data_IF_417136977263
#
_entry.id   IF_417136977263
#
_cell.length_a   1.000
_cell.length_b   1.000
_cell.length_c   1.000
_cell.angle_alpha   90.00
_cell.angle_beta   90.00
_cell.angle_gamma   90.00
#
_symmetry.space_group_name_H-M   'P 1'
#
loop_
_entity.id
_entity.type
_entity.pdbx_description
1 polymer ?
#
# COMPACT_ATOMS: atom_id res chain seq x y z
N UNK A 1 -8.34 -2.63 12.61
CA UNK A 1 -8.44 -1.48 11.57
C UNK A 1 -9.34 -1.90 10.71
N UNK A 2 -9.89 -0.87 10.45
CA UNK A 2 -11.35 -0.88 9.41
C UNK A 2 -11.21 -0.85 7.66
N UNK A 3 -11.23 -1.77 7.04
CA UNK A 3 -10.85 -1.29 5.81
C UNK A 3 -12.15 -1.40 4.65
N UNK A 4 -11.79 -0.52 3.89
CA UNK A 4 -13.27 0.02 3.08
C UNK A 4 -12.45 -1.00 1.41
N UNK A 5 -12.93 -1.61 1.03
CA UNK A 5 -12.52 -3.08 -0.10
C UNK A 5 -13.48 -2.69 -1.27
N UNK A 6 -13.09 -2.42 -2.49
CA UNK A 6 -14.16 -1.98 -3.12
C UNK A 6 -14.04 -3.29 -4.46
N UNK A 7 -15.02 -4.23 -4.77
CA UNK A 7 -15.00 -5.09 -5.75
C UNK A 7 -15.74 -4.38 -6.69
N UNK A 8 -16.55 -3.66 -6.38
CA UNK A 8 -17.80 -3.01 -7.22
C UNK A 8 -18.27 -1.60 -7.02
N UNK A 9 -18.65 -1.22 -7.84
CA UNK A 9 -19.32 0.33 -7.42
C UNK A 9 -20.55 0.72 -6.74
N UNK A 10 -20.79 -0.92 -6.00
CA UNK A 10 -21.85 -0.90 -5.33
C UNK A 10 -21.37 -0.97 -4.09
N UNK A 11 -20.41 -1.02 -3.75
CA UNK A 11 -19.65 -1.36 -2.19
C UNK A 11 -19.70 0.02 -1.69
N UNK A 12 -19.61 -0.30 -0.27
CA UNK A 12 -19.84 0.35 0.90
C UNK A 12 -18.74 0.78 1.52
N UNK A 13 -18.53 2.27 1.31
CA UNK A 13 -17.52 2.69 2.73
C UNK A 13 -18.09 2.49 4.00
N UNK A 14 -16.53 1.65 5.05
CA UNK A 14 -16.57 1.52 5.94
C UNK A 14 -16.28 2.33 7.05
N UNK A 15 -15.43 3.46 6.54
CA UNK A 15 -15.19 4.91 7.55
C UNK A 15 -15.62 5.89 6.38
N UNK A 16 -15.31 6.98 7.76
CA UNK A 16 -15.38 8.61 6.64
C UNK A 16 -16.69 9.16 7.06
N UNK A 17 -16.85 10.22 6.35
CA UNK A 17 -17.91 11.17 6.31
C UNK A 17 -19.00 10.28 5.30
N UNK A 18 -18.73 9.60 4.22
CA UNK A 18 -19.67 9.00 3.44
C UNK A 18 -19.89 7.32 3.82
N UNK A 19 -19.54 7.05 5.29
CA UNK A 19 -19.41 5.78 5.58
C UNK A 19 -21.60 4.69 5.31
N UNK A 20 -21.60 3.77 4.86
CA UNK A 20 -22.34 3.14 4.63
C UNK A 20 -23.14 4.03 3.22
N UNK A 21 -22.38 4.89 2.99
CA UNK A 21 -22.99 4.71 1.54
C UNK A 21 -22.33 4.03 0.35
N UNK A 22 -22.69 3.66 -1.09
CA UNK A 22 -22.05 2.89 -2.16
C UNK A 22 -20.84 3.87 -2.78
N UNK A 23 -19.98 3.11 -3.25
CA UNK A 23 -18.56 4.01 -4.41
C UNK A 23 -19.36 4.99 -5.41
N UNK A 24 -20.33 4.26 -6.15
CA UNK A 24 -20.90 5.14 -6.97
C UNK A 24 -21.92 5.89 -6.55
N UNK A 25 -22.53 6.43 -5.77
CA UNK A 25 -23.37 7.48 -4.70
C UNK A 25 -21.96 8.59 -4.52
N UNK A 26 -21.00 7.91 -4.00
CA UNK A 26 -19.94 9.11 -3.58
C UNK A 26 -19.07 9.63 -4.76
N UNK A 27 -19.09 8.74 -6.04
CA UNK A 27 -18.77 9.45 -7.22
C UNK A 27 -19.35 10.66 -7.82
N UNK A 28 -20.58 10.25 -8.22
CA UNK A 28 -22.37 10.83 -8.21
C UNK A 28 -21.89 12.07 -7.53
N UNK A 29 -22.19 12.10 -6.34
CA UNK A 29 -22.41 13.65 -4.95
C UNK A 29 -20.58 14.45 -5.25
N UNK A 30 -20.04 13.42 -4.68
CA UNK A 30 -18.38 14.03 -4.42
C UNK A 30 -17.57 13.49 -4.93
N UNK A 31 -17.11 13.37 -5.97
CA UNK A 31 -15.65 12.43 -6.46
C UNK A 31 -14.55 12.93 -6.47
N UNK A 32 -14.18 14.15 -5.68
CA UNK A 32 -13.20 14.73 -5.33
C UNK A 32 -12.57 14.11 -3.96
N UNK A 33 -13.73 13.32 -3.51
CA UNK A 33 -13.31 12.36 -1.98
C UNK A 33 -12.11 11.28 -2.29
N UNK A 34 -13.04 10.86 -3.49
CA UNK A 34 -12.27 9.42 -4.06
C UNK A 34 -10.67 9.53 -4.20
N UNK A 35 -10.18 10.70 -4.60
CA UNK A 35 -9.04 11.36 -4.89
C UNK A 35 -8.55 11.73 -3.23
N UNK A 36 -8.97 12.42 -2.72
CA UNK A 36 -8.76 12.58 -0.89
C UNK A 36 -8.18 11.35 -0.66
N UNK A 37 -9.48 10.22 -0.39
CA UNK A 37 -9.07 9.30 0.14
C UNK A 37 -7.88 8.19 -0.66
N UNK A 38 -7.84 8.63 -2.01
CA UNK A 38 -5.99 7.90 -2.43
C UNK A 38 -5.30 8.74 -2.13
N UNK A 39 -5.24 9.75 -1.56
CA UNK A 39 -4.24 10.97 -1.18
C UNK A 39 -3.52 10.78 0.33
N UNK A 40 -4.64 10.97 0.90
CA UNK A 40 -4.81 11.03 2.88
C UNK A 40 -4.54 9.81 3.25
N UNK A 41 -5.62 8.81 2.59
CA UNK A 41 -5.98 7.82 3.59
C UNK A 41 -4.47 7.16 3.78
N UNK A 42 -4.18 6.44 4.53
CA UNK A 42 -3.62 4.98 4.78
C UNK A 42 -3.59 3.95 3.80
N UNK A 43 -2.78 3.38 3.08
CA UNK A 43 -3.15 2.74 2.14
C UNK A 43 -3.83 1.42 2.21
N UNK A 44 -3.74 0.73 3.46
CA UNK A 44 -4.29 -0.26 3.88
C UNK A 44 -5.89 -0.12 4.26
N UNK A 45 -6.79 1.43 4.62
CA UNK A 45 -7.38 1.25 5.05
C UNK A 45 -8.72 1.57 3.21
N UNK A 46 -8.32 2.17 2.56
CA UNK A 46 -8.97 2.46 1.48
C UNK A 46 -8.35 1.60 -0.14
N UNK A 47 -8.81 0.43 -0.52
CA UNK A 47 -8.88 -0.21 -1.47
C UNK A 47 -9.79 -0.70 -2.55
N UNK A 48 -9.37 0.09 -3.83
CA UNK A 48 -10.33 -0.61 -5.05
C UNK A 48 -9.52 -1.48 -5.69
N UNK A 49 -10.14 -2.43 -6.47
CA UNK A 49 -9.91 -4.07 -6.64
C UNK A 49 -9.81 -3.44 -8.46
N UNK A 50 -9.37 -4.15 -9.53
CA UNK A 50 -9.19 -4.14 -10.70
C UNK A 50 -10.81 -4.00 -11.21
N UNK A 51 -11.64 -4.76 -10.94
CA UNK A 51 -12.95 -4.82 -11.02
C UNK A 51 -14.19 -4.04 -10.35
N UNK A 52 -13.45 -2.99 -9.60
CA UNK A 52 -14.21 -1.72 -9.35
C UNK A 52 -13.74 -0.60 -10.46
N UNK A 53 -12.43 -1.08 -11.19
CA UNK A 53 -11.77 0.20 -11.96
C UNK A 53 -12.61 -0.07 -13.21
N UNK A 54 -12.52 -1.51 -13.67
CA UNK A 54 -12.98 -2.19 -14.88
C UNK A 54 -14.42 -1.18 -15.17
N UNK A 55 -15.49 -1.39 -14.13
CA UNK A 55 -16.99 -0.59 -14.01
C UNK A 55 -16.84 0.79 -13.75
N UNK A 56 -15.89 1.18 -13.49
CA UNK A 56 -15.72 2.92 -13.06
C UNK A 56 -15.54 3.29 -14.25
N UNK A 57 -14.86 2.91 -15.32
CA UNK A 57 -14.06 3.52 -16.77
C UNK A 57 -15.82 3.03 -17.48
N UNK A 58 -15.94 2.10 -17.73
CA UNK A 58 -17.17 2.04 -18.20
C UNK A 58 -18.81 2.57 -17.80
N UNK A 59 -18.82 2.92 -16.49
CA UNK A 59 -20.30 3.91 -16.03
C UNK A 59 -20.05 5.43 -16.46
N UNK A 60 -18.43 5.81 -15.42
CA UNK A 60 -18.07 7.11 -15.60
C UNK A 60 -16.87 7.29 -16.48
N UNK A 61 -16.86 7.07 -18.03
CA UNK A 61 -15.98 7.52 -18.77
C UNK A 61 -15.16 8.55 -19.27
N UNK A 62 -15.74 9.73 -17.87
CA UNK A 62 -15.55 11.03 -17.76
C UNK A 62 -14.39 11.10 -16.55
N UNK A 63 -14.73 10.04 -15.79
CA UNK A 63 -13.66 10.19 -14.39
C UNK A 63 -12.24 10.19 -14.63
N UNK A 64 -11.04 11.02 -14.68
CA UNK A 64 -9.84 11.19 -14.61
C UNK A 64 -9.20 10.08 -13.78
N UNK A 65 -8.85 9.02 -14.38
CA UNK A 65 -8.10 8.13 -13.69
C UNK A 65 -6.18 8.73 -14.40
N UNK A 66 -5.54 9.41 -13.33
CA UNK A 66 -4.38 9.57 -13.69
C UNK A 66 -3.66 8.60 -13.53
N UNK A 67 -1.88 8.16 -14.04
CA UNK A 67 -1.43 7.70 -13.71
C UNK A 67 -0.50 7.32 -12.38
N UNK A 68 -0.99 8.60 -11.75
CA UNK A 68 -0.34 8.54 -9.98
C UNK A 68 -1.79 7.97 -9.24
N UNK A 69 -2.51 7.98 -9.40
CA UNK A 69 -3.51 7.60 -8.85
C UNK A 69 -3.87 6.33 -9.25
N UNK A 70 -3.44 5.47 -10.21
CA UNK A 70 -3.51 4.27 -10.78
C UNK A 70 -2.66 3.55 -9.79
N UNK A 71 -0.87 4.47 -9.69
CA UNK A 71 0.15 3.34 -9.85
C UNK A 71 -0.04 3.47 -7.89
N UNK A 72 -0.44 4.71 -7.12
CA UNK A 72 -1.23 4.60 -5.84
C UNK A 72 -2.20 3.34 -5.42
N UNK A 73 -3.07 3.34 -6.38
CA UNK A 73 -3.54 2.14 -6.68
C UNK A 73 -3.23 0.59 -6.12
N UNK A 74 -2.33 0.54 -7.05
CA UNK A 74 -1.90 -0.67 -6.85
C UNK A 74 -0.55 -1.12 -6.30
N UNK A 75 0.10 -0.17 -5.92
CA UNK A 75 0.97 -0.15 -4.99
C UNK A 75 0.19 -0.47 -3.15
N UNK A 76 -0.95 -0.06 -3.11
CA UNK A 76 -2.23 -0.31 -1.91
C UNK A 76 -2.44 -1.86 -1.73
N UNK A 77 -2.45 -2.40 -3.00
CA UNK A 77 -3.17 -3.92 -3.56
C UNK A 77 -2.03 -4.33 -3.38
N UNK A 78 -1.12 -4.09 -3.56
CA UNK A 78 0.51 -4.95 -3.25
C UNK A 78 0.60 -5.07 -2.00
N UNK A 79 0.60 -4.09 -1.51
CA UNK A 79 0.90 -4.08 0.18
C UNK A 79 -0.31 -4.69 1.11
N UNK A 80 -1.41 -4.93 0.50
CA UNK A 80 -2.20 -5.70 0.78
C UNK A 80 -2.23 -6.92 0.63
N UNK A 81 -1.76 -7.91 -0.25
CA UNK A 81 -1.69 -9.08 -0.64
C UNK A 81 0.01 -9.35 -0.14
N UNK A 82 0.65 -8.69 0.24
CA UNK A 82 2.42 -9.40 1.21
C UNK A 82 1.75 -9.55 1.86
N UNK A 83 1.24 -8.80 3.35
CA UNK A 83 0.67 -9.00 4.04
C UNK A 83 0.04 -10.02 4.28
N UNK A 84 -1.15 -10.09 3.64
CA UNK A 84 -1.65 -11.63 3.72
C UNK A 84 -1.15 -12.99 3.37
N UNK A 85 -0.02 -13.04 2.59
CA UNK A 85 0.98 -13.88 2.46
C UNK A 85 1.61 -13.93 3.73
N UNK A 86 2.39 -12.93 4.18
CA UNK A 86 3.27 -12.86 5.35
C UNK A 86 2.41 -13.62 6.97
N UNK A 87 1.47 -13.29 6.77
CA UNK A 87 0.07 -13.81 7.85
C UNK A 87 -0.21 -15.26 8.05
N UNK A 88 -0.53 -15.75 6.65
CA UNK A 88 -0.69 -17.30 6.52
C UNK A 88 0.76 -17.64 6.30
N UNK A 89 1.63 -17.69 5.80
CA UNK A 89 3.15 -17.96 5.68
C UNK A 89 3.87 -17.72 7.93
N UNK A 90 3.12 -17.26 8.55
CA UNK A 90 3.41 -16.80 10.11
C UNK A 90 2.42 -17.41 10.87
N UNK A 91 1.44 -18.54 10.69
CA UNK A 91 0.41 -19.03 11.17
C UNK A 91 1.15 -19.58 12.22
N UNK A 92 2.27 -19.18 12.90
CA UNK A 92 2.79 -19.40 14.23
C UNK A 92 3.29 -18.11 14.66
N UNK A 93 2.36 -17.06 15.75
CA UNK A 93 3.04 -16.41 16.41
C UNK A 93 1.73 -15.02 16.75
N UNK A 94 1.22 -15.18 18.06
CA UNK A 94 0.64 -13.85 18.76
C UNK A 94 0.85 -12.81 18.15
N UNK A 95 -0.37 -11.93 17.20
CA UNK A 95 -0.35 -10.42 17.47
C UNK A 95 0.34 -9.75 18.45
N UNK A 96 1.07 -9.49 18.71
CA UNK A 96 1.53 -7.68 19.45
C UNK A 96 1.63 -6.28 18.22
N UNK A 97 0.96 -5.54 18.80
CA UNK A 97 0.42 -4.49 18.03
C UNK A 97 1.65 -3.64 17.36
N UNK A 98 2.50 -3.62 17.60
CA UNK A 98 3.96 -2.80 17.66
C UNK A 98 4.94 -2.63 16.56
N UNK A 99 4.58 -3.71 15.74
CA UNK A 99 5.00 -3.72 14.22
C UNK A 99 4.78 -2.99 13.57
N UNK A 100 4.66 -1.49 13.33
CA UNK A 100 4.80 -0.39 12.66
C UNK A 100 6.24 0.43 12.65
N UNK A 101 6.83 0.04 12.39
CA UNK A 101 7.71 0.84 11.75
C UNK A 101 8.21 0.54 10.01
N UNK A 102 8.09 1.64 9.82
CA UNK A 102 8.36 1.64 7.91
C UNK A 102 9.10 0.82 7.14
N UNK A 103 9.22 -0.44 6.59
CA UNK A 103 9.98 -0.68 5.41
C UNK A 103 10.15 0.04 4.54
N UNK A 104 10.27 1.42 4.85
CA UNK A 104 10.86 2.57 3.53
C UNK A 104 12.21 2.07 3.64
N UNK A 105 12.65 2.13 2.34
CA UNK A 105 14.24 1.90 2.09
C UNK A 105 14.91 2.48 2.24
N UNK A 106 15.12 2.81 3.75
CA UNK A 106 15.88 4.02 4.61
C UNK A 106 17.29 3.32 5.08
N UNK A 107 16.50 2.10 5.86
CA UNK A 107 17.20 1.29 6.76
C UNK A 107 18.51 1.36 7.09
N UNK A 108 19.51 1.58 5.85
CA UNK A 108 20.70 1.69 5.66
C UNK A 108 21.57 3.48 5.55
N UNK A 109 20.23 3.95 5.27
CA UNK A 109 20.50 5.31 4.67
C UNK A 109 21.37 6.05 5.61
N UNK A 110 22.93 6.53 4.72
CA UNK A 110 23.72 7.06 5.92
C UNK A 110 24.71 6.27 5.87
N UNK A 111 25.03 5.18 5.48
CA UNK A 111 25.77 3.72 5.59
C UNK A 111 26.75 3.78 4.03
N UNK A 112 28.15 3.68 4.52
CA UNK A 112 28.74 3.26 3.11
C UNK A 112 28.32 2.50 2.17
N UNK A 113 27.80 0.95 2.43
CA UNK A 113 26.93 0.35 1.40
C UNK A 113 25.92 0.89 0.44
N UNK A 114 25.01 1.52 1.14
CA UNK A 114 24.39 2.10 0.38
C UNK A 114 24.70 3.45 -0.13
N UNK A 115 25.11 4.42 -0.28
CA UNK A 115 25.68 5.63 0.06
C UNK A 115 26.94 6.05 -1.14
N UNK A 116 27.81 5.05 -0.99
CA UNK A 116 28.91 4.70 -1.67
C UNK A 116 29.19 3.51 -2.58
N UNK A 117 28.59 2.70 -2.23
CA UNK A 117 28.62 1.46 -3.55
C UNK A 117 27.12 0.93 -3.90
N UNK A 118 26.13 1.96 -3.02
CA UNK A 118 25.07 1.53 -4.55
C UNK A 118 23.75 0.50 -4.04
N UNK A 119 24.13 -0.39 -2.71
CA UNK A 119 23.62 -1.67 -2.36
C UNK A 119 22.49 -0.48 -1.64
N UNK A 120 20.97 -2.36 -1.96
CA UNK A 120 19.80 -1.85 -1.56
C UNK A 120 19.59 -2.29 0.24
N UNK A 121 18.62 -2.19 0.21
CA UNK A 121 18.29 -2.82 2.00
C UNK A 121 18.64 -3.94 1.83
N UNK A 122 17.60 -5.28 1.10
CA UNK A 122 17.45 -6.27 0.53
C UNK A 122 19.14 -6.80 0.11
N UNK A 123 19.57 -6.37 -0.17
CA UNK A 123 21.12 -6.44 -0.80
C UNK A 123 21.90 -6.51 0.87
N UNK A 124 21.91 -6.04 1.46
CA UNK A 124 22.28 -5.45 3.06
C UNK A 124 22.08 -6.62 3.60
N UNK A 125 20.90 -6.84 3.73
CA UNK A 125 19.84 -7.92 4.92
C UNK A 125 20.60 -9.27 4.11
N UNK A 126 21.13 -9.78 2.61
CA UNK A 126 20.96 -10.58 2.14
C UNK A 126 22.53 -10.75 2.37
N UNK A 127 23.63 -9.85 1.60
CA UNK A 127 25.22 -10.26 1.76
C UNK A 127 25.70 -10.11 2.88
N UNK A 128 25.25 -9.17 3.80
CA UNK A 128 25.96 -8.66 4.61
C UNK A 128 25.56 -9.10 6.12
N UNK A 129 24.43 -9.98 5.77
CA UNK A 129 23.52 -10.51 7.27
C UNK A 129 22.44 -9.15 8.07
N UNK A 130 22.41 -8.41 7.16
CA UNK A 130 21.79 -6.49 8.19
C UNK A 130 22.90 -6.00 8.57
N UNK A 131 24.10 -6.30 8.40
CA UNK A 131 25.14 -5.47 9.10
C UNK A 131 25.69 -4.64 7.98
N UNK A 132 25.49 -3.38 7.58
CA UNK A 132 26.48 -2.63 6.68
C UNK A 132 27.73 -2.23 7.05
N UNK A 133 28.00 -2.34 8.20
CA UNK A 133 29.60 -2.33 8.43
C UNK A 133 30.24 -3.76 8.40
N UNK A 134 30.01 -4.48 7.90
CA UNK A 134 30.24 -5.76 8.04
C UNK A 134 31.43 -5.87 6.75
N UNK A 135 31.99 -4.27 5.94
CA UNK A 135 32.66 -4.65 4.99
C UNK A 135 34.22 -4.54 5.61
N UNK A 136 34.09 -4.90 6.40
CA UNK A 136 35.23 -5.29 6.68
C UNK A 136 35.80 -6.69 7.81
N UNK A 137 35.01 -7.83 7.08
CA UNK A 137 35.86 -9.47 7.45
C UNK A 137 35.66 -10.23 5.54
N UNK A 138 36.39 -9.71 4.83
CA UNK A 138 36.77 -10.53 3.34
C UNK A 138 38.02 -10.23 3.57
N UNK A 139 38.51 -11.52 4.30
CA UNK A 139 39.65 -12.14 3.39
C UNK A 139 39.80 -13.52 2.98
#
# INVERSE_FOLDING_TARGET
>A
MIVSQFYSLSDTFKFGQYKGMALSDVIDWDYQYIYWCMNSISNMEFLIYDSAIEELKQVYPHFYISNDFENKRIQRLEEASNMTTMLEDNNDFYYDSDYFENKTNEKYNGFYAQDEMGYNDDEIDTIFDGNPDAYWNID
#
